data_IF_963914798493
#
_entry.id   IF_963914798493
#
_cell.length_a   1.000
_cell.length_b   1.000
_cell.length_c   1.000
_cell.angle_alpha   90.00
_cell.angle_beta   90.00
_cell.angle_gamma   90.00
#
_symmetry.space_group_name_H-M   'P 1'
#
loop_
_entity.id
_entity.type
_entity.pdbx_description
1 polymer ?
#
# COMPACT_ATOMS: atom_id res chain seq x y z
N UNK A 1 29.91 -28.98 -36.42
CA UNK A 1 29.13 -28.75 -35.11
C UNK A 1 28.34 -29.44 -34.69
N UNK A 2 28.13 -29.58 -33.45
CA UNK A 2 26.96 -30.23 -32.79
C UNK A 2 26.52 -29.21 -31.52
N UNK A 3 25.28 -29.59 -31.14
CA UNK A 3 24.15 -28.72 -30.87
C UNK A 3 24.26 -29.76 -29.44
N UNK A 4 24.66 -28.56 -28.52
CA UNK A 4 24.40 -29.34 -26.97
C UNK A 4 23.20 -28.82 -26.39
N UNK A 5 21.91 -29.28 -25.85
CA UNK A 5 20.64 -29.15 -25.04
C UNK A 5 21.00 -29.29 -23.94
N UNK A 6 20.87 -28.10 -22.87
CA UNK A 6 20.91 -28.47 -21.55
C UNK A 6 19.67 -28.69 -21.17
N UNK A 7 19.69 -30.49 -20.39
CA UNK A 7 18.26 -30.44 -20.01
C UNK A 7 18.34 -30.39 -18.82
N UNK A 8 17.22 -29.06 -18.32
CA UNK A 8 16.54 -28.94 -16.76
C UNK A 8 15.87 -29.88 -16.51
N UNK A 9 16.46 -30.41 -15.35
CA UNK A 9 16.27 -31.29 -14.24
C UNK A 9 15.49 -30.70 -12.82
N UNK A 10 13.92 -30.64 -13.52
CA UNK A 10 12.89 -30.18 -12.71
C UNK A 10 12.66 -31.49 -11.48
N UNK A 11 12.68 -30.95 -10.01
CA UNK A 11 12.56 -32.15 -8.88
C UNK A 11 11.15 -31.67 -8.55
N UNK A 12 10.30 -33.19 -8.65
CA UNK A 12 8.74 -33.52 -8.38
C UNK A 12 8.28 -33.68 -7.55
N UNK A 13 7.97 -33.28 -6.22
CA UNK A 13 7.30 -33.48 -5.61
C UNK A 13 6.14 -32.57 -5.17
N UNK A 14 4.81 -33.08 -5.52
CA UNK A 14 3.78 -33.42 -4.73
C UNK A 14 3.01 -32.90 -3.91
N UNK A 15 1.67 -32.76 -3.62
CA UNK A 15 0.78 -32.97 -4.59
C UNK A 15 -0.20 -32.37 -4.09
N UNK A 16 -1.68 -32.03 -5.04
CA UNK A 16 -2.64 -32.11 -4.63
C UNK A 16 -3.82 -32.85 -4.09
N UNK A 17 -4.31 -33.08 -3.10
CA UNK A 17 -5.36 -34.23 -2.50
C UNK A 17 -6.94 -33.08 -2.18
N UNK A 18 -7.68 -33.22 -3.29
CA UNK A 18 -9.36 -33.31 -3.32
C UNK A 18 -9.76 -34.11 -2.01
N UNK A 19 -10.51 -33.98 -0.97
CA UNK A 19 -10.80 -35.04 -0.05
C UNK A 19 -13.24 -34.44 -0.14
N UNK A 20 -13.58 -35.44 -1.18
CA UNK A 20 -15.28 -35.81 -0.46
C UNK A 20 -15.40 -37.20 -0.07
N UNK A 21 -16.08 -36.75 1.59
CA UNK A 21 -17.26 -37.83 1.71
C UNK A 21 -17.33 -38.14 2.75
N UNK A 22 -18.29 -37.97 3.78
CA UNK A 22 -19.10 -39.13 4.40
C UNK A 22 -19.63 -38.78 6.00
N UNK A 23 -20.48 -39.15 6.39
CA UNK A 23 -20.91 -38.45 7.85
C UNK A 23 -21.32 -40.02 8.83
N UNK A 24 -21.72 -39.77 10.09
CA UNK A 24 -22.95 -39.16 10.01
C UNK A 24 -22.07 -39.32 12.28
N UNK A 25 -22.71 -38.33 13.55
CA UNK A 25 -23.10 -38.25 14.18
C UNK A 25 -23.32 -36.75 15.42
N UNK A 26 -23.79 -37.12 15.98
CA UNK A 26 -24.32 -35.58 16.34
C UNK A 26 -24.08 -35.37 18.30
N UNK A 27 -23.65 -34.52 18.36
CA UNK A 27 -23.78 -33.90 20.18
C UNK A 27 -24.08 -32.58 20.00
N UNK A 28 -24.89 -32.25 20.75
CA UNK A 28 -25.01 -30.86 21.07
C UNK A 28 -24.50 -29.79 21.46
N UNK A 29 -23.88 -28.91 20.99
CA UNK A 29 -22.72 -27.74 21.74
C UNK A 29 -22.64 -26.13 20.63
N UNK A 30 -23.39 -25.30 21.40
CA UNK A 30 -23.53 -23.68 20.88
C UNK A 30 -23.02 -23.99 19.56
N UNK A 31 -23.77 -23.32 18.67
CA UNK A 31 -23.68 -23.21 17.32
C UNK A 31 -22.83 -21.45 18.26
N UNK A 32 -21.64 -21.28 17.84
CA UNK A 32 -20.70 -19.63 17.70
C UNK A 32 -20.97 -19.99 15.99
N UNK A 33 -21.94 -18.68 16.00
CA UNK A 33 -22.08 -17.46 14.55
C UNK A 33 -21.02 -16.82 14.15
N UNK A 34 -19.96 -17.54 13.83
CA UNK A 34 -18.96 -16.80 13.70
C UNK A 34 -18.95 -16.76 12.17
N UNK A 35 -18.87 -15.08 12.32
CA UNK A 35 -18.61 -14.14 10.80
C UNK A 35 -18.97 -14.09 9.87
N UNK A 36 -19.55 -14.99 9.53
CA UNK A 36 -19.39 -15.24 7.87
C UNK A 36 -20.32 -14.62 7.55
N UNK A 37 -21.12 -14.11 7.91
CA UNK A 37 -22.30 -13.30 7.69
C UNK A 37 -22.05 -11.72 7.20
N UNK A 38 -21.20 -10.96 7.90
CA UNK A 38 -19.65 -10.05 7.44
C UNK A 38 -19.81 -9.75 6.66
N UNK A 39 -19.43 -10.84 5.13
CA UNK A 39 -18.69 -10.63 3.80
C UNK A 39 -19.50 -10.30 3.26
N UNK A 40 -20.83 -10.53 3.02
CA UNK A 40 -21.58 -10.05 2.16
C UNK A 40 -22.05 -8.77 1.77
N UNK A 41 -21.73 -8.15 2.29
CA UNK A 41 -22.14 -6.67 3.07
C UNK A 41 -21.25 -5.40 2.02
N UNK A 42 -20.16 -5.61 2.27
CA UNK A 42 -19.28 -4.94 1.64
C UNK A 42 -19.57 -4.84 -0.05
N UNK A 43 -19.55 -3.42 -0.07
CA UNK A 43 -20.07 -2.95 -1.77
C UNK A 43 -18.81 -2.61 -2.50
N UNK A 44 -18.58 -2.34 -3.71
CA UNK A 44 -17.52 -1.89 -4.42
C UNK A 44 -17.46 -0.31 -4.27
N UNK A 45 -18.61 0.02 -3.68
CA UNK A 45 -18.41 1.53 -3.10
C UNK A 45 -18.06 2.13 -1.76
N UNK A 46 -17.45 1.00 -1.13
CA UNK A 46 -17.05 0.38 0.05
C UNK A 46 -15.57 0.67 -0.21
N UNK A 47 -14.87 -0.80 -1.00
CA UNK A 47 -13.62 -0.50 -1.44
C UNK A 47 -13.23 0.90 -2.43
N UNK A 48 -13.94 1.25 -2.96
CA UNK A 48 -13.74 3.01 -3.20
C UNK A 48 -13.40 3.51 -2.87
N UNK A 49 -14.87 4.24 -1.51
CA UNK A 49 -14.28 4.85 -0.44
C UNK A 49 -12.69 4.71 0.49
N UNK A 50 -12.82 3.52 0.72
CA UNK A 50 -11.36 2.85 1.41
C UNK A 50 -10.11 2.95 0.65
N UNK A 51 -10.24 2.59 -0.74
CA UNK A 51 -9.23 3.38 -1.73
C UNK A 51 -8.73 4.87 -1.70
N UNK A 52 -10.00 5.59 -1.84
CA UNK A 52 -9.91 7.32 -1.44
C UNK A 52 -9.13 7.99 -0.44
N UNK A 53 -9.03 7.16 0.88
CA UNK A 53 -8.04 7.90 1.85
C UNK A 53 -7.20 7.34 1.48
N UNK A 54 -6.53 6.48 0.89
CA UNK A 54 -5.31 6.14 0.73
C UNK A 54 -4.89 6.88 -0.31
N UNK A 55 -5.34 7.85 -1.50
CA UNK A 55 -5.50 8.67 -2.43
C UNK A 55 -5.02 9.51 -1.75
N UNK A 56 -5.91 9.97 -0.43
CA UNK A 56 -5.34 11.22 0.18
C UNK A 56 -4.48 11.72 0.69
N UNK A 57 -3.77 10.41 1.41
CA UNK A 57 -2.59 10.46 2.18
C UNK A 57 -1.38 10.69 0.87
N UNK A 58 -1.71 9.97 0.23
CA UNK A 58 -0.44 10.07 -1.09
C UNK A 58 -0.11 11.05 -2.22
N UNK A 59 -1.45 12.04 -2.33
CA UNK A 59 -1.53 13.08 -3.06
C UNK A 59 -0.96 14.16 -1.24
N UNK A 60 -1.43 14.47 -0.64
CA UNK A 60 -1.00 15.18 0.42
C UNK A 60 0.84 14.69 0.94
N UNK A 61 1.31 13.81 0.62
CA UNK A 61 2.78 13.57 0.82
C UNK A 61 3.56 13.85 -0.65
N UNK A 62 2.78 13.83 -1.71
CA UNK A 62 3.12 13.97 -2.76
C UNK A 62 3.27 15.47 -3.25
N UNK A 63 2.65 16.12 -2.84
CA UNK A 63 2.32 17.96 -3.05
C UNK A 63 2.65 18.34 -1.89
N UNK A 64 3.04 18.37 -1.10
CA UNK A 64 3.66 18.60 0.16
C UNK A 64 5.16 18.46 -0.22
N UNK A 65 5.26 17.49 -0.03
CA UNK A 65 7.32 17.23 -0.71
C UNK A 65 7.41 18.09 -2.38
N UNK A 66 7.35 18.26 -2.91
CA UNK A 66 6.92 18.98 -4.81
C UNK A 66 6.93 20.53 -4.59
N UNK A 67 5.58 20.89 -4.22
CA UNK A 67 5.61 22.07 -3.99
C UNK A 67 5.29 23.09 -2.72
N UNK A 68 5.14 22.25 -1.52
CA UNK A 68 5.26 22.99 -0.34
C UNK A 68 3.70 23.49 0.31
N UNK A 69 2.87 22.31 -0.61
CA UNK A 69 2.00 22.41 0.07
C UNK A 69 0.78 21.56 0.08
N UNK A 70 -0.26 21.04 0.36
CA UNK A 70 -1.45 20.13 0.71
C UNK A 70 -2.33 20.58 -0.93
N UNK A 71 -3.16 19.38 -1.07
CA UNK A 71 -4.51 19.43 -1.57
C UNK A 71 -5.44 20.54 -1.62
N UNK A 72 -5.55 21.15 -2.39
CA UNK A 72 -6.64 22.37 -2.63
C UNK A 72 -7.84 22.17 -2.05
N UNK A 73 -8.57 23.04 -1.69
CA UNK A 73 -10.25 23.15 -0.68
C UNK A 73 -11.19 22.01 -1.66
N UNK A 74 -11.14 22.33 -2.87
CA UNK A 74 -12.19 22.10 -3.59
C UNK A 74 -12.03 20.63 -3.85
N UNK A 75 -11.07 19.50 -3.60
CA UNK A 75 -10.58 18.43 -3.80
C UNK A 75 -10.52 17.52 -2.53
N UNK A 76 -10.67 18.19 -1.25
CA UNK A 76 -10.68 17.60 0.27
C UNK A 76 -12.05 17.57 0.91
N UNK A 77 -13.01 17.81 0.35
CA UNK A 77 -14.60 17.87 0.71
C UNK A 77 -15.47 18.59 1.83
N UNK A 78 -16.12 18.83 2.37
CA UNK A 78 -17.08 19.47 2.70
C UNK A 78 -16.15 19.50 4.53
N UNK A 79 -15.95 18.66 5.00
CA UNK A 79 -15.54 18.39 6.56
C UNK A 79 -14.20 18.00 6.48
N UNK A 80 -13.18 18.47 6.09
CA UNK A 80 -12.05 17.56 5.82
C UNK A 80 -11.27 17.55 7.13
N UNK A 81 -10.39 16.19 7.71
CA UNK A 81 -9.54 16.12 8.61
C UNK A 81 -7.96 17.03 8.76
N UNK A 82 -7.31 17.81 9.49
CA UNK A 82 -6.40 18.25 9.27
C UNK A 82 -5.37 17.56 8.96
N UNK A 83 -4.11 18.08 8.80
CA UNK A 83 -2.68 17.07 7.95
C UNK A 83 -1.73 17.88 8.78
N UNK A 84 -1.08 17.32 9.46
CA UNK A 84 -0.03 17.23 10.52
C UNK A 84 1.54 16.94 9.61
N UNK A 85 2.48 17.86 9.57
CA UNK A 85 3.86 17.15 8.79
C UNK A 85 3.73 17.97 7.41
N UNK A 86 4.96 17.46 6.97
CA UNK A 86 5.02 17.66 5.57
C UNK A 86 5.78 19.00 5.52
N UNK A 87 6.98 18.99 4.41
CA UNK A 87 7.29 20.41 3.57
C UNK A 87 8.26 20.20 2.41
N UNK A 88 8.54 21.56 1.51
CA UNK A 88 8.57 21.12 0.32
C UNK A 88 10.71 20.36 0.23
N UNK A 89 10.62 19.37 -0.58
CA UNK A 89 11.90 19.01 -0.22
C UNK A 89 12.55 19.37 -1.31
N UNK A 90 14.28 19.52 -1.00
CA UNK A 90 15.20 19.86 -2.14
C UNK A 90 15.51 18.40 -2.59
N UNK A 91 15.76 18.92 -4.22
CA UNK A 91 15.79 18.22 -4.92
C UNK A 91 17.29 17.94 -5.57
N UNK A 92 18.47 17.50 -5.11
CA UNK A 92 20.11 17.41 -5.57
C UNK A 92 20.01 17.09 -7.14
N UNK A 93 18.81 16.09 -7.16
CA UNK A 93 19.02 15.56 -8.81
C UNK A 93 17.68 16.02 -9.39
N UNK A 94 17.63 17.27 -10.50
CA UNK A 94 16.43 17.94 -10.89
C UNK A 94 15.61 16.87 -11.41
N UNK A 95 15.98 15.69 -12.27
CA UNK A 95 15.37 15.10 -12.68
C UNK A 95 13.85 13.75 -11.78
N UNK A 96 14.34 13.95 -10.28
CA UNK A 96 14.13 12.77 -9.78
C UNK A 96 13.06 13.78 -8.95
N UNK A 97 13.38 15.44 -9.18
CA UNK A 97 12.08 16.45 -8.68
C UNK A 97 10.91 16.57 -9.67
N UNK A 98 11.61 16.34 -10.93
CA UNK A 98 10.28 16.21 -12.35
C UNK A 98 9.48 14.86 -11.14
N UNK A 99 10.12 13.52 -11.34
CA UNK A 99 9.48 12.46 -11.65
C UNK A 99 8.40 12.74 -10.50
N UNK A 100 9.01 12.94 -8.87
CA UNK A 100 8.00 13.01 -8.06
C UNK A 100 7.00 14.05 -8.16
N UNK A 101 7.26 15.39 -9.19
CA UNK A 101 5.94 15.67 -9.16
C UNK A 101 4.70 15.52 -10.19
N UNK A 102 5.29 14.66 -11.39
CA UNK A 102 4.42 13.68 -12.39
C UNK A 102 3.68 12.84 -11.13
N UNK A 103 4.27 12.28 -10.07
CA UNK A 103 3.74 11.48 -9.37
C UNK A 103 2.74 11.84 -8.37
N UNK A 104 3.12 13.30 -7.71
CA UNK A 104 2.14 14.40 -7.25
C UNK A 104 0.80 14.88 -8.26
N UNK A 105 0.93 14.69 -9.14
CA UNK A 105 0.06 15.17 -10.27
C UNK A 105 -0.64 14.09 -10.58
N UNK A 106 -0.30 12.66 -10.42
CA UNK A 106 -1.07 11.26 -10.45
C UNK A 106 -1.98 11.05 -9.39
N UNK A 107 -1.42 11.28 -8.36
CA UNK A 107 -2.33 10.96 -6.80
C UNK A 107 -3.69 12.36 -6.93
N UNK A 108 -3.52 13.52 -7.37
CA UNK A 108 -4.32 14.44 -7.09
C UNK A 108 -4.96 13.89 -7.79
N UNK A 109 -4.59 13.42 -9.55
CA UNK A 109 -5.76 12.84 -9.99
C UNK A 109 -6.79 12.04 -9.88
N UNK A 110 -5.85 10.69 -8.85
CA UNK A 110 -6.49 9.18 -8.32
C UNK A 110 -7.46 10.63 -7.82
N UNK A 111 -7.50 11.06 -6.75
CA UNK A 111 -8.20 11.85 -5.72
C UNK A 111 -9.54 11.93 -6.17
N UNK A 112 -9.16 13.29 -7.57
CA UNK A 112 -10.08 13.55 -8.44
C UNK A 112 -11.12 12.58 -9.02
N UNK A 113 -10.42 11.40 -9.72
CA UNK A 113 -11.33 10.83 -10.24
C UNK A 113 -12.29 9.98 -9.28
N UNK A 114 -11.77 9.36 -8.10
CA UNK A 114 -12.29 8.93 -6.82
C UNK A 114 -13.91 9.77 -6.54
N UNK A 115 -13.25 11.02 -6.12
CA UNK A 115 -14.61 11.66 -6.15
C UNK A 115 -15.68 12.43 -7.05
N UNK A 116 -14.70 12.19 -8.02
CA UNK A 116 -15.83 12.25 -9.29
C UNK A 116 -16.94 11.23 -9.61
N UNK A 117 -16.42 9.86 -9.55
CA UNK A 117 -16.91 8.56 -9.29
C UNK A 117 -17.71 7.97 -8.33
N UNK A 118 -17.63 8.62 -7.29
CA UNK A 118 -18.31 8.82 -5.90
C UNK A 118 -19.22 9.31 -5.63
N UNK A 119 -19.34 10.59 -5.91
CA UNK A 119 -19.80 12.08 -5.90
C UNK A 119 -20.86 12.11 -4.86
N UNK A 120 -21.80 12.21 -4.34
CA UNK A 120 -22.25 12.07 -3.27
C UNK A 120 -22.07 11.33 -1.96
N UNK A 121 -21.51 10.03 -2.52
CA UNK A 121 -20.81 9.28 -1.81
C UNK A 121 -19.13 9.08 -1.75
N UNK A 122 -18.70 9.91 -1.84
CA UNK A 122 -17.20 10.37 -1.54
C UNK A 122 -16.78 11.01 -0.25
N UNK A 123 -15.67 10.21 0.32
CA UNK A 123 -15.32 10.60 1.57
C UNK A 123 -14.96 12.29 1.57
N UNK A 124 -14.87 12.50 2.56
CA UNK A 124 -14.34 14.11 3.01
C UNK A 124 -12.68 13.48 3.36
N UNK A 125 -11.71 14.22 3.06
CA UNK A 125 -10.17 14.22 3.88
C UNK A 125 -10.02 13.66 4.81
N UNK A 126 -9.39 12.33 5.18
CA UNK A 126 -9.19 12.36 7.17
C UNK A 126 -8.28 13.18 7.33
N UNK A 127 -7.91 13.02 8.96
CA UNK A 127 -7.08 13.49 9.53
C UNK A 127 -6.00 12.55 9.07
N UNK A 128 -5.04 13.14 8.55
CA UNK A 128 -3.82 12.47 8.42
C UNK A 128 -2.30 13.58 9.33
N UNK A 129 -1.55 12.34 9.68
CA UNK A 129 -0.18 13.15 10.83
C UNK A 129 1.17 12.22 10.20
N UNK A 130 1.85 12.77 9.37
CA UNK A 130 3.00 12.58 8.77
C UNK A 130 4.41 12.30 9.16
N UNK A 131 4.17 13.21 10.71
CA UNK A 131 5.31 13.73 11.74
C UNK A 131 5.00 12.39 12.47
N UNK A 132 4.02 12.19 13.15
CA UNK A 132 3.49 10.92 14.08
C UNK A 132 3.79 9.55 13.42
N UNK A 133 3.33 9.67 11.83
CA UNK A 133 3.58 8.31 11.19
C UNK A 133 4.79 8.33 10.29
N UNK A 134 5.65 8.58 9.80
CA UNK A 134 6.72 8.38 9.68
C UNK A 134 7.97 8.19 11.25
N UNK A 135 7.71 8.98 12.22
CA UNK A 135 8.56 8.84 13.25
C UNK A 135 8.20 6.88 13.82
N UNK A 136 7.02 6.71 13.69
CA UNK A 136 6.95 5.06 14.12
C UNK A 136 7.73 4.25 13.39
N UNK A 137 7.52 4.94 11.82
CA UNK A 137 8.49 4.04 10.78
C UNK A 137 9.54 3.85 10.78
N UNK A 138 10.12 4.96 11.50
CA UNK A 138 11.43 5.41 11.55
C UNK A 138 11.54 4.08 12.67
N UNK A 139 11.07 4.05 13.87
CA UNK A 139 11.32 3.70 14.85
C UNK A 139 11.28 2.16 14.48
N UNK A 140 10.29 1.66 13.81
CA UNK A 140 9.89 0.35 13.72
C UNK A 140 11.16 -0.45 12.49
N UNK A 141 11.37 0.20 11.56
CA UNK A 141 12.55 0.35 10.33
C UNK A 141 14.17 0.81 11.16
N UNK A 142 14.61 0.88 12.26
CA UNK A 142 15.41 1.59 12.82
C UNK A 142 16.32 2.40 12.24
N UNK A 143 15.18 3.40 11.44
CA UNK A 143 16.02 4.73 10.54
C UNK A 143 16.65 5.87 11.95
N UNK A 144 16.40 5.83 13.15
CA UNK A 144 16.88 6.78 14.05
C UNK A 144 15.87 7.51 14.47
N UNK A 145 15.94 8.13 15.53
CA UNK A 145 14.58 9.31 15.78
C UNK A 145 14.68 10.27 15.53
N UNK A 146 15.90 11.03 14.63
CA UNK A 146 15.76 12.34 13.59
C UNK A 146 15.56 11.78 12.17
N UNK A 147 14.93 10.50 11.57
CA UNK A 147 14.50 10.79 10.91
C UNK A 147 13.15 11.39 10.26
N UNK A 148 13.81 12.02 8.97
CA UNK A 148 12.54 13.02 8.50
C UNK A 148 11.88 12.88 7.40
N UNK A 149 10.87 12.45 6.83
CA UNK A 149 10.63 11.80 5.35
C UNK A 149 11.10 13.24 4.53
N UNK A 150 10.69 13.87 4.87
CA UNK A 150 11.05 15.16 4.20
C UNK A 150 12.22 16.19 3.94
N UNK A 151 12.74 15.49 4.88
CA UNK A 151 14.26 15.93 5.33
C UNK A 151 15.23 16.14 3.96
N UNK A 152 15.30 15.31 2.87
CA UNK A 152 16.24 15.04 1.90
C UNK A 152 15.51 14.43 0.65
N UNK A 153 15.71 14.26 -0.79
CA UNK A 153 15.26 13.43 -1.85
C UNK A 153 15.22 11.88 -1.45
N UNK A 154 16.40 11.44 -0.41
CA UNK A 154 16.55 10.04 -0.65
C UNK A 154 15.60 9.33 0.54
N UNK A 155 15.19 10.24 1.46
CA UNK A 155 14.12 10.43 2.65
C UNK A 155 12.70 10.08 2.20
N UNK A 156 12.38 10.72 1.39
CA UNK A 156 11.67 11.32 0.53
C UNK A 156 10.97 10.13 -0.63
N UNK A 157 11.57 9.87 -1.03
CA UNK A 157 11.29 8.57 -2.35
C UNK A 157 11.31 7.28 -1.40
N UNK A 158 11.90 7.29 -0.06
CA UNK A 158 11.94 6.02 0.81
C UNK A 158 10.35 6.34 1.53
N UNK A 159 10.16 7.12 1.90
CA UNK A 159 8.67 7.46 2.00
C UNK A 159 7.90 7.22 1.42
N UNK A 160 8.21 7.55 0.25
CA UNK A 160 6.97 6.99 -1.61
C UNK A 160 6.79 5.28 -1.33
N UNK A 161 8.14 5.03 -1.35
CA UNK A 161 8.28 3.38 -1.76
C UNK A 161 7.33 3.01 -0.47
N UNK A 162 7.10 3.42 0.29
CA UNK A 162 6.29 2.73 1.44
C UNK A 162 4.68 2.52 1.24
N UNK A 163 4.44 4.26 0.67
CA UNK A 163 2.83 3.66 0.16
C UNK A 163 2.68 3.24 -1.46
N UNK A 164 3.32 3.47 -2.05
CA UNK A 164 3.33 2.73 -3.45
C UNK A 164 3.63 1.27 -3.68
N UNK A 165 3.86 0.59 -2.72
CA UNK A 165 4.44 -0.77 -2.19
C UNK A 165 2.85 -0.97 -1.98
N UNK A 166 2.14 -0.82 -1.14
CA UNK A 166 0.85 -0.58 -0.61
C UNK A 166 -0.39 -0.61 -1.05
N UNK A 167 -0.37 0.70 -2.08
CA UNK A 167 -0.79 0.97 -3.14
C UNK A 167 -1.29 0.19 -4.37
N UNK A 168 0.09 -0.31 -4.51
CA UNK A 168 -0.18 -1.54 -6.06
C UNK A 168 -0.73 -2.60 -5.12
N UNK A 169 -0.60 -3.64 -4.09
CA UNK A 169 -1.16 -4.66 -3.32
C UNK A 169 -2.47 -4.25 -2.91
N UNK A 170 -2.58 -3.30 -2.44
CA UNK A 170 -4.17 -2.96 -1.95
C UNK A 170 -4.84 -3.36 -3.33
N UNK A 171 -4.86 -2.54 -4.22
CA UNK A 171 -5.34 -2.23 -5.52
C UNK A 171 -5.04 -4.07 -6.09
N UNK A 172 -4.19 -4.44 -6.29
CA UNK A 172 -4.55 -6.33 -6.40
C UNK A 172 -4.72 -7.07 -5.76
N UNK A 173 -5.11 -6.34 -4.74
CA UNK A 173 -6.48 -7.54 -3.56
C UNK A 173 -7.47 -7.12 -3.94
N UNK A 174 -7.87 -5.65 -3.97
CA UNK A 174 -9.22 -5.05 -4.47
C UNK A 174 -9.86 -5.95 -6.22
N UNK A 175 -8.93 -5.71 -6.62
CA UNK A 175 -8.65 -6.33 -8.25
C UNK A 175 -9.71 -7.94 -8.20
N UNK A 176 -9.71 -8.52 -7.16
CA UNK A 176 -10.04 -9.98 -6.47
C UNK A 176 -11.79 -9.87 -6.17
N UNK A 177 -12.11 -9.25 -5.75
CA UNK A 177 -13.40 -8.86 -4.64
C UNK A 177 -14.47 -7.55 -5.59
N UNK A 178 -14.13 -7.00 -6.33
CA UNK A 178 -14.57 -6.08 -6.92
C UNK A 178 -15.47 -6.78 -8.14
N UNK A 179 -16.89 -6.39 -7.99
CA UNK A 179 -18.39 -7.31 -8.84
C UNK A 179 -18.15 -6.16 -10.47
N UNK A 180 -18.74 -5.13 -9.88
CA UNK A 180 -18.98 -3.87 -10.76
C UNK A 180 -17.72 -3.97 -11.78
N UNK A 181 -17.85 -3.77 -13.14
CA UNK A 181 -16.72 -4.08 -14.14
C UNK A 181 -16.64 -2.76 -14.54
N UNK A 182 -17.13 -1.87 -14.70
CA UNK A 182 -16.31 -0.22 -14.55
C UNK A 182 -15.03 0.14 -13.34
N UNK A 183 -15.70 -0.18 -12.22
CA UNK A 183 -14.93 -0.03 -11.09
C UNK A 183 -13.38 -0.81 -10.97
N UNK A 184 -14.14 -2.57 -11.32
CA UNK A 184 -12.37 -3.47 -11.82
C UNK A 184 -11.71 -2.91 -13.08
N UNK A 185 -12.13 -2.32 -13.92
CA UNK A 185 -11.69 -1.51 -15.36
C UNK A 185 -10.49 -0.36 -14.50
N UNK A 186 -11.33 0.36 -13.91
CA UNK A 186 -10.69 1.44 -13.33
C UNK A 186 -9.15 0.91 -12.53
N UNK A 187 -9.61 0.38 -11.02
CA UNK A 187 -8.81 -0.10 -10.65
C UNK A 187 -7.88 -0.92 -10.95
N UNK A 188 -8.44 -1.65 -12.30
CA UNK A 188 -6.94 -2.25 -13.28
C UNK A 188 -6.26 -1.20 -13.70
N UNK A 189 -6.73 0.08 -14.08
CA UNK A 189 -6.19 1.29 -14.98
C UNK A 189 -5.17 1.73 -14.08
N UNK A 190 -5.88 2.00 -12.27
CA UNK A 190 -4.90 2.80 -10.90
C UNK A 190 -3.66 1.86 -11.00
N UNK A 191 -4.06 0.69 -10.57
CA UNK A 191 -2.73 -0.68 -10.03
C UNK A 191 -1.95 -0.28 -11.53
N UNK A 192 -1.99 -0.25 -12.63
CA UNK A 192 -0.62 -0.17 -13.54
C UNK A 192 -0.11 1.47 -13.24
N UNK A 193 -1.00 2.30 -12.87
CA UNK A 193 0.09 3.78 -12.44
C UNK A 193 1.10 3.36 -11.35
N UNK A 194 0.49 2.65 -10.32
CA UNK A 194 0.88 2.77 -9.08
C UNK A 194 2.18 1.54 -9.53
N UNK A 195 1.81 0.58 -10.08
CA UNK A 195 3.30 0.05 -10.31
C UNK A 195 4.52 0.39 -11.12
N UNK A 196 3.97 1.64 -11.83
CA UNK A 196 5.17 2.40 -12.47
C UNK A 196 5.80 3.61 -11.56
N UNK A 197 5.09 4.03 -10.54
CA UNK A 197 5.76 4.85 -9.24
C UNK A 197 6.44 3.93 -8.79
N UNK A 198 5.69 2.38 -8.11
CA UNK A 198 6.54 1.93 -7.08
C UNK A 198 7.79 1.64 -7.64
N UNK A 199 7.66 1.08 -9.53
CA UNK A 199 9.12 0.97 -9.77
C UNK A 199 10.24 2.04 -10.05
N UNK A 200 9.49 3.58 -10.75
CA UNK A 200 10.45 4.17 -10.50
C UNK A 200 10.83 4.93 -8.69
N UNK A 201 10.58 4.76 -8.04
CA UNK A 201 10.59 4.81 -6.28
C UNK A 201 11.98 3.59 -6.28
N UNK A 202 11.47 2.47 -6.20
CA UNK A 202 12.42 0.97 -5.62
C UNK A 202 13.56 1.50 -6.80
N UNK A 203 13.70 1.64 -7.98
CA UNK A 203 14.84 2.25 -8.74
C UNK A 203 15.47 2.95 -8.72
N UNK A 204 14.90 4.62 -8.32
CA UNK A 204 15.78 5.42 -8.11
C UNK A 204 16.24 5.31 -6.42
N UNK A 205 15.92 4.88 -5.51
CA UNK A 205 16.51 4.35 -4.22
C UNK A 205 17.34 3.02 -4.53
N UNK A 206 17.59 2.31 -5.55
CA UNK A 206 18.55 1.07 -5.87
C UNK A 206 19.29 2.20 -6.44
N UNK A 207 19.49 2.69 -7.46
CA UNK A 207 20.66 3.60 -7.77
C UNK A 207 21.41 4.58 -6.81
N UNK A 208 20.63 4.81 -6.06
CA UNK A 208 21.25 5.90 -4.70
C UNK A 208 22.25 4.97 -3.98
N UNK A 209 22.36 3.53 -3.64
CA UNK A 209 23.52 2.83 -3.38
C UNK A 209 23.15 2.21 -1.66
N UNK A 210 23.99 2.02 -1.06
CA UNK A 210 23.90 0.48 -0.24
C UNK A 210 23.05 1.24 0.96
N UNK A 211 23.02 2.73 1.58
CA UNK A 211 22.37 3.54 2.56
C UNK A 211 20.89 3.52 1.88
N UNK A 212 20.47 3.63 1.00
CA UNK A 212 19.00 3.77 0.53
C UNK A 212 19.06 1.92 0.52
N UNK A 213 19.91 1.09 0.12
CA UNK A 213 19.45 -0.52 -0.09
C UNK A 213 18.63 -0.83 1.42
N UNK A 214 19.60 -0.48 2.41
CA UNK A 214 19.50 -1.01 3.96
C UNK A 214 18.34 -0.37 4.36
N UNK A 215 18.10 1.19 4.35
CA UNK A 215 17.08 1.49 4.16
C UNK A 215 15.50 1.63 3.87
N UNK A 216 15.62 0.75 2.57
CA UNK A 216 14.31 0.56 1.78
C UNK A 216 14.00 -0.74 2.47
N UNK A 217 15.24 -1.98 2.43
CA UNK A 217 15.02 -3.32 2.96
C UNK A 217 14.48 -3.09 4.52
N UNK A 218 14.66 -1.96 5.25
CA UNK A 218 14.11 -2.04 6.70
C UNK A 218 13.05 -1.37 7.07
N UNK A 219 12.95 -0.79 5.82
CA UNK A 219 10.85 -0.17 5.97
C UNK A 219 10.19 -1.53 5.61
N UNK A 220 10.46 -2.45 4.24
CA UNK A 220 9.90 -3.79 3.77
C UNK A 220 9.70 -4.29 4.56
N UNK A 221 11.06 -4.67 5.85
CA UNK A 221 11.02 -5.59 6.75
C UNK A 221 10.40 -5.03 8.30
N UNK A 222 10.00 -3.80 8.33
CA UNK A 222 9.07 -2.90 9.32
C UNK A 222 7.61 -3.41 9.02
N UNK A 223 7.09 -3.27 7.54
CA UNK A 223 5.38 -3.63 6.93
C UNK A 223 5.47 -4.86 7.45
N UNK A 224 6.06 -5.51 6.69
CA UNK A 224 5.94 -7.23 7.13
C UNK A 224 5.50 -7.48 8.15
N UNK A 225 6.33 -7.17 9.22
CA UNK A 225 5.89 -7.49 10.52
C UNK A 225 4.56 -7.20 11.06
N UNK A 226 4.08 -6.49 10.69
CA UNK A 226 2.78 -5.74 11.04
C UNK A 226 1.54 -6.51 9.99
N UNK A 227 1.78 -6.40 8.85
CA UNK A 227 0.77 -6.37 7.82
C UNK A 227 0.26 -7.76 7.86
N UNK A 228 0.74 -8.76 8.28
CA UNK A 228 0.12 -10.17 8.56
C UNK A 228 0.89 -11.34 9.25
N UNK A 229 0.22 -12.30 8.94
CA UNK A 229 1.46 -13.71 9.59
C UNK A 229 2.14 -14.42 8.45
N UNK A 230 1.79 -14.00 6.95
CA UNK A 230 2.94 -14.46 6.09
C UNK A 230 3.57 -13.43 5.45
N UNK A 231 5.00 -13.91 5.33
CA UNK A 231 5.95 -13.35 4.92
C UNK A 231 6.16 -13.20 3.40
N UNK A 232 5.41 -11.91 3.21
CA UNK A 232 5.14 -11.22 1.81
C UNK A 232 6.06 -10.01 0.80
N UNK A 233 6.33 -9.16 1.73
CA UNK A 233 7.45 -8.13 1.43
C UNK A 233 8.48 -8.53 1.19
N UNK A 234 9.01 -7.30 0.43
CA UNK A 234 10.59 -8.00 -0.22
C UNK A 234 11.09 -6.86 -0.43
N UNK A 235 12.50 -6.12 0.07
CA UNK A 235 12.79 -5.02 0.09
C UNK A 235 13.40 -4.90 -0.86
N UNK A 236 13.98 -3.75 -1.69
CA UNK A 236 14.40 -3.58 -3.10
C UNK A 236 15.91 -4.34 -2.97
N UNK A 237 16.90 -4.93 -2.41
CA UNK A 237 17.57 -6.09 -2.65
C UNK A 237 17.34 -7.40 -1.63
N UNK A 238 17.37 -8.35 -2.56
CA UNK A 238 17.42 -10.10 -2.10
C UNK A 238 18.80 -10.61 -2.50
N UNK A 239 19.53 -11.23 -1.81
CA UNK A 239 20.51 -12.09 -2.04
C UNK A 239 21.81 -11.42 -2.84
N UNK A 240 21.51 -9.97 -2.37
CA UNK A 240 22.90 -9.18 -2.73
C UNK A 240 22.19 -8.48 -4.47
N UNK A 241 21.50 -9.05 -4.89
CA UNK A 241 20.58 -8.48 -6.20
C UNK A 241 19.80 -7.44 -6.05
N UNK A 242 19.06 -6.14 -7.48
CA UNK A 242 18.27 -5.94 -7.48
C UNK A 242 16.81 -6.51 -6.91
N UNK A 243 15.88 -5.97 -6.41
CA UNK A 243 15.00 -6.37 -6.58
C UNK A 243 13.44 -5.65 -6.50
N UNK A 244 13.46 -4.98 -7.77
CA UNK A 244 12.73 -3.42 -7.76
C UNK A 244 11.34 -4.12 -8.72
N UNK A 245 11.27 -5.17 -8.88
CA UNK A 245 9.55 -5.62 -8.85
C UNK A 245 8.96 -7.26 -8.16
N UNK A 246 8.45 -6.66 -6.63
CA UNK A 246 8.45 -7.34 -5.64
C UNK A 246 7.15 -8.05 -6.32
N UNK A 247 7.05 -9.46 -5.99
CA UNK A 247 6.26 -10.76 -6.80
C UNK A 247 6.30 -11.72 -6.63
N UNK A 248 5.24 -12.62 -6.51
CA UNK A 248 5.13 -13.67 -6.60
C UNK A 248 5.84 -14.43 -7.52
N UNK A 249 6.21 -16.12 -7.23
CA UNK A 249 6.67 -16.81 -8.30
C UNK A 249 6.50 -16.81 -9.46
N UNK A 250 5.52 -16.49 -9.72
CA UNK A 250 4.64 -16.60 -11.19
C UNK A 250 4.88 -14.96 -11.91
N UNK A 251 5.84 -13.84 -10.63
CA UNK A 251 5.86 -12.28 -11.42
C UNK A 251 4.67 -11.57 -11.56
N UNK A 252 3.58 -12.03 -10.73
CA UNK A 252 2.33 -11.63 -10.34
C UNK A 252 2.83 -10.72 -8.91
N UNK A 253 1.92 -9.47 -9.05
CA UNK A 253 2.13 -8.37 -7.50
C UNK A 253 1.29 -9.23 -6.92
N UNK A 254 1.52 -9.48 -5.68
CA UNK A 254 1.12 -10.37 -4.00
C UNK A 254 -0.06 -9.26 -3.58
N UNK A 255 -1.19 -9.59 -2.78
CA UNK A 255 -1.99 -9.18 -2.69
C UNK A 255 -2.71 -8.77 -0.95
N UNK A 256 -2.89 -7.90 -0.70
CA UNK A 256 -3.36 -7.28 0.62
C UNK A 256 -5.08 -7.07 0.81
N UNK A 257 -5.35 -7.79 1.55
CA UNK A 257 -6.59 -7.21 2.26
C UNK A 257 -6.77 -5.92 2.87
N UNK A 258 -7.94 -4.90 3.05
CA UNK A 258 -8.24 -3.95 3.35
C UNK A 258 -7.46 -3.68 5.21
N UNK A 259 -7.86 -4.99 5.75
CA UNK A 259 -7.77 -5.35 7.41
C UNK A 259 -5.53 -5.09 7.13
N UNK A 260 -4.69 -6.01 6.44
CA UNK A 260 -3.25 -5.70 6.12
C UNK A 260 -2.67 -4.23 5.78
N UNK A 261 -3.89 -3.86 4.73
CA UNK A 261 -3.52 -2.25 4.63
C UNK A 261 -3.63 -1.53 5.40
N UNK A 262 -4.75 -1.55 6.48
CA UNK A 262 -5.47 -1.03 7.61
C UNK A 262 -3.96 -0.92 9.07
N UNK A 263 -3.72 -2.16 9.00
CA UNK A 263 -2.50 -2.17 9.83
C UNK A 263 -0.83 -1.70 9.78
N UNK A 264 -0.83 -1.53 8.03
CA UNK A 264 0.09 -0.98 7.62
C UNK A 264 -0.07 0.72 8.09
N UNK A 265 -1.24 1.11 7.68
CA UNK A 265 -1.40 2.59 7.72
C UNK A 265 -1.84 3.56 9.38
N UNK A 266 -2.15 2.68 9.88
CA UNK A 266 -2.21 2.72 11.31
C UNK A 266 -0.79 2.13 12.17
N UNK A 267 0.02 1.76 11.75
CA UNK A 267 0.89 0.97 12.43
C UNK A 267 0.60 0.16 13.78
N UNK A 268 -0.03 -0.85 13.60
CA UNK A 268 -0.39 -1.58 14.20
C UNK A 268 -0.75 -2.91 13.94
N UNK A 269 0.05 -4.34 14.18
CA UNK A 269 -0.15 -5.72 14.40
C UNK A 269 -1.04 -6.35 14.74
N UNK A 270 -2.25 -5.33 15.54
CA UNK A 270 -3.31 -5.65 16.56
C UNK A 270 -4.85 -5.75 16.05
N UNK A 271 -5.46 -6.42 15.77
CA UNK A 271 -6.77 -6.28 14.95
C UNK A 271 -7.99 -5.34 15.93
N UNK A 272 -8.73 -5.24 15.05
CA UNK A 272 -9.82 -4.26 15.84
C UNK A 272 -9.52 -2.66 16.54
N UNK A 273 -8.17 -2.70 15.44
CA UNK A 273 -8.08 -0.98 16.00
C UNK A 273 -8.33 0.07 14.41
N UNK A 274 -9.17 1.04 14.78
CA UNK A 274 -9.84 1.56 14.02
C UNK A 274 -8.86 2.95 13.92
N UNK A 275 -7.77 3.14 14.00
CA UNK A 275 -6.74 4.60 14.57
C UNK A 275 -5.63 4.56 14.42
N UNK A 276 -4.64 4.88 13.95
CA UNK A 276 -3.49 5.07 14.46
C UNK A 276 -2.31 5.59 13.35
N UNK A 277 -1.09 5.74 13.50
CA UNK A 277 -0.33 6.18 12.21
C UNK A 277 -0.23 6.91 11.74
N UNK A 278 -0.42 6.56 10.73
CA UNK A 278 -0.68 8.29 9.31
C UNK A 278 -2.12 8.61 9.78
N UNK A 279 -3.32 8.02 10.39
CA UNK A 279 -4.64 8.46 10.57
C UNK A 279 -4.59 8.47 12.07
N UNK A 280 -4.43 9.50 12.81
CA UNK A 280 -4.90 10.11 14.29
C UNK A 280 -6.20 9.72 14.68
N UNK A 281 -7.16 9.92 13.19
CA UNK A 281 -8.60 9.67 13.67
C UNK A 281 -9.20 8.48 13.22
N UNK A 282 -8.47 7.87 12.44
CA UNK A 282 -8.76 6.93 11.49
C UNK A 282 -8.94 7.30 10.18
N UNK A 283 -9.76 6.47 9.32
CA UNK A 283 -9.94 6.61 8.11
C UNK A 283 -11.68 6.59 8.13
N UNK A 284 -12.16 7.54 7.02
CA UNK A 284 -13.81 7.51 6.52
C UNK A 284 -14.28 6.66 5.81
N UNK A 285 -15.43 6.01 6.39
CA UNK A 285 -15.86 4.58 5.55
C UNK A 285 -16.36 3.47 6.25
N UNK A 286 -16.57 2.62 5.85
CA UNK A 286 -16.83 1.26 6.25
C UNK A 286 -15.97 0.58 6.30
N UNK A 287 -15.03 0.28 5.79
CA UNK A 287 -13.62 -0.37 5.76
C UNK A 287 -12.88 1.21 6.53
N UNK A 288 -12.51 0.19 8.17
CA UNK A 288 -11.64 1.05 9.15
C UNK A 288 -11.20 0.62 10.49
N UNK A 289 -10.72 -0.64 10.28
CA UNK A 289 -10.78 -1.40 11.49
C UNK A 289 -9.73 -2.33 10.70
N UNK A 290 -8.28 -2.91 11.48
CA UNK A 290 -7.71 -3.91 11.83
C UNK A 290 -8.37 -5.24 11.84
#
# INVERSE_FOLDING_TARGET
>A
MTAVTPSLHVCRRRALQIGLGATIASAAGVASTSSAAAQDDIKDEDIFRFALNLEYMEAEYYLRGTTGKGIDDSDIGSKPGDVVGGKKVAFDTPALGEFMREVAENELAHVRFYRKTLASNAVDRPAIDFDAGFAAVAKAAGLGDDFDAFGNQMNFVLGGMLFEDVGVTAYAGAATVLKNKEFLAAAAGILAVEAYHMGMARSSLYRMGEKAWKAANAVSDARDKIDGNEDKDQGIQVDGKANVVPSTPDAIAFTRTPQEVLRIVYLTDQSGVGKGGFYPNGMNGTLKST
#
